data_IF_272926444593
#
_entry.id   IF_272926444593
#
_cell.length_a   1.000
_cell.length_b   1.000
_cell.length_c   1.000
_cell.angle_alpha   90.00
_cell.angle_beta   90.00
_cell.angle_gamma   90.00
#
_symmetry.space_group_name_H-M   'P 1'
#
loop_
_entity.id
_entity.type
_entity.pdbx_description
1 polymer ?
#
# COMPACT_ATOMS: atom_id res chain seq x y z
N UNK A 1 -18.68 -10.83 27.11
CA UNK A 1 -18.50 -10.46 26.07
C UNK A 1 -16.83 -10.39 25.84
N UNK A 2 -16.05 -11.20 24.79
CA UNK A 2 -14.80 -10.81 24.40
C UNK A 2 -14.62 -10.81 22.42
N UNK A 3 -13.47 -9.74 22.26
CA UNK A 3 -13.60 -10.18 20.95
C UNK A 3 -11.75 -10.91 20.69
N UNK A 4 -11.65 -11.74 19.66
CA UNK A 4 -10.62 -12.26 19.14
C UNK A 4 -10.68 -11.87 17.54
N UNK A 5 -9.27 -11.65 17.42
CA UNK A 5 -8.50 -11.24 15.90
C UNK A 5 -8.17 -12.41 15.77
N UNK A 6 -7.65 -13.04 14.56
CA UNK A 6 -7.30 -14.70 14.17
C UNK A 6 -6.66 -13.60 12.84
N UNK A 7 -5.52 -14.48 12.53
CA UNK A 7 -4.39 -14.19 11.67
C UNK A 7 -4.15 -15.70 10.92
N UNK A 8 -4.08 -16.07 10.05
CA UNK A 8 -3.75 -17.40 9.18
C UNK A 8 -2.27 -17.22 9.12
N UNK A 9 -1.66 -18.31 9.79
CA UNK A 9 -0.13 -18.34 9.74
C UNK A 9 0.09 -19.46 8.75
N UNK A 10 1.61 -20.35 8.28
CA UNK A 10 1.30 -20.96 7.50
C UNK A 10 1.46 -22.83 7.51
N UNK A 11 0.95 -23.01 8.72
CA UNK A 11 0.54 -24.48 9.48
C UNK A 11 1.75 -24.92 10.41
N UNK A 12 2.37 -25.99 10.33
CA UNK A 12 3.04 -26.37 11.07
C UNK A 12 4.73 -25.60 10.84
N UNK A 13 5.07 -25.13 11.88
CA UNK A 13 6.43 -24.41 12.44
C UNK A 13 7.78 -25.11 11.50
N UNK A 14 9.01 -24.97 11.06
CA UNK A 14 9.84 -25.31 10.37
C UNK A 14 11.22 -24.34 10.74
N UNK A 15 12.12 -25.14 10.55
CA UNK A 15 13.65 -24.60 11.66
C UNK A 15 13.58 -23.47 10.27
N UNK A 16 14.48 -22.52 10.47
CA UNK A 16 14.68 -21.44 9.42
C UNK A 16 15.83 -20.89 9.83
N UNK A 17 17.08 -21.08 9.16
CA UNK A 17 18.88 -20.64 9.35
C UNK A 17 19.30 -19.81 8.38
N UNK A 18 18.13 -18.33 8.16
CA UNK A 18 18.59 -17.27 7.65
C UNK A 18 19.59 -16.40 8.54
N UNK A 19 18.65 -15.86 9.46
CA UNK A 19 19.46 -15.46 10.80
C UNK A 19 20.85 -16.34 11.19
N UNK A 20 21.21 -15.48 12.19
CA UNK A 20 22.60 -16.25 12.82
C UNK A 20 22.11 -16.65 14.06
N UNK A 21 20.90 -16.50 14.67
CA UNK A 21 20.26 -17.17 15.58
C UNK A 21 18.63 -18.32 14.55
N UNK A 22 18.64 -19.40 14.97
CA UNK A 22 17.81 -20.34 14.34
C UNK A 22 16.88 -20.06 15.00
N UNK A 23 15.73 -20.11 13.79
CA UNK A 23 14.32 -19.66 14.46
C UNK A 23 13.50 -21.00 13.72
N UNK A 24 11.95 -21.05 14.55
CA UNK A 24 11.16 -21.69 14.10
C UNK A 24 10.07 -20.47 13.80
N UNK A 25 9.39 -21.13 12.27
CA UNK A 25 8.18 -20.08 11.67
C UNK A 25 7.50 -20.70 11.17
N UNK A 26 6.14 -20.50 11.37
CA UNK A 26 4.99 -20.78 10.64
C UNK A 26 5.13 -19.08 9.78
N UNK A 27 4.99 -19.54 8.28
CA UNK A 27 4.59 -18.36 7.51
C UNK A 27 3.98 -18.51 6.79
N UNK A 28 2.67 -17.43 6.27
CA UNK A 28 2.21 -17.53 5.46
C UNK A 28 2.22 -16.20 4.65
N UNK A 29 3.31 -16.48 3.77
CA UNK A 29 3.89 -15.59 2.79
C UNK A 29 2.48 -14.83 2.11
N UNK A 30 1.64 -15.56 1.55
CA UNK A 30 0.70 -14.93 0.57
C UNK A 30 -0.17 -13.57 1.89
N UNK A 31 -0.18 -13.80 2.56
CA UNK A 31 -1.20 -12.91 3.64
C UNK A 31 0.14 -11.80 4.27
N UNK A 32 1.13 -11.91 3.73
CA UNK A 32 2.36 -11.34 5.26
C UNK A 32 2.49 -11.50 6.37
N UNK A 33 1.85 -12.77 6.72
CA UNK A 33 2.05 -13.02 7.98
C UNK A 33 2.84 -14.02 8.41
N UNK A 34 3.70 -13.89 9.60
CA UNK A 34 4.59 -14.84 10.28
C UNK A 34 4.71 -14.66 11.57
N UNK A 35 4.60 -16.41 12.65
CA UNK A 35 5.00 -16.70 13.54
C UNK A 35 6.14 -17.14 13.83
N UNK A 36 7.03 -16.20 14.52
CA UNK A 36 8.44 -16.92 15.07
C UNK A 36 9.43 -16.70 16.33
N UNK A 37 8.72 -18.36 16.38
CA UNK A 37 9.89 -18.27 17.79
C UNK A 37 11.11 -18.70 18.10
N UNK A 38 12.04 -18.27 18.57
CA UNK A 38 13.85 -18.71 19.15
C UNK A 38 14.39 -17.77 20.39
N UNK A 39 15.26 -18.59 20.62
CA UNK A 39 16.14 -18.70 21.75
C UNK A 39 16.78 -16.88 22.02
N UNK A 40 16.93 -16.79 22.59
CA UNK A 40 17.68 -15.09 22.68
C UNK A 40 19.20 -15.53 22.87
N UNK A 41 20.33 -15.31 22.61
CA UNK A 41 21.67 -14.98 22.55
C UNK A 41 22.14 -14.36 23.68
N UNK A 42 21.74 -13.54 23.85
CA UNK A 42 22.27 -12.26 24.72
C UNK A 42 22.96 -11.11 23.81
N UNK A 43 23.36 -11.07 22.58
CA UNK A 43 24.04 -10.38 21.86
C UNK A 43 23.65 -10.35 20.72
N UNK A 44 23.99 -8.71 19.72
CA UNK A 44 23.43 -8.83 18.50
C UNK A 44 23.57 -9.45 17.75
N UNK A 45 22.17 -9.85 17.31
CA UNK A 45 21.99 -10.58 15.94
C UNK A 45 20.93 -10.80 15.21
N UNK A 46 20.38 -11.88 14.32
CA UNK A 46 19.59 -11.48 13.65
C UNK A 46 18.37 -12.81 13.30
N UNK A 47 17.38 -13.03 13.40
CA UNK A 47 16.48 -13.74 13.36
C UNK A 47 15.51 -13.88 11.60
N UNK A 48 15.63 -15.04 11.41
CA UNK A 48 14.80 -15.60 10.58
C UNK A 48 13.24 -15.71 10.37
N UNK A 49 12.89 -14.68 9.49
CA UNK A 49 10.77 -14.77 9.59
C UNK A 49 10.22 -15.39 8.56
N UNK A 50 10.36 -15.95 7.16
CA UNK A 50 10.21 -16.43 6.44
C UNK A 50 9.50 -15.70 5.74
N UNK A 51 8.93 -14.73 5.34
CA UNK A 51 8.15 -13.78 4.24
C UNK A 51 8.65 -13.63 2.78
N UNK A 52 10.21 -13.80 2.71
CA UNK A 52 10.12 -13.58 1.72
C UNK A 52 10.10 -11.63 0.81
N UNK A 53 9.75 -11.11 2.10
CA UNK A 53 9.39 -10.12 1.74
C UNK A 53 9.86 -8.97 2.97
N UNK A 54 10.24 -7.78 2.71
CA UNK A 54 10.84 -6.71 4.30
C UNK A 54 9.45 -6.86 5.15
N UNK A 55 9.40 -6.97 6.57
CA UNK A 55 8.29 -7.06 7.41
C UNK A 55 8.50 -5.18 7.44
N UNK A 56 6.67 -4.39 7.70
CA UNK A 56 6.77 -3.40 7.93
C UNK A 56 6.62 -3.12 9.66
N UNK A 57 5.87 -4.11 10.40
CA UNK A 57 5.52 -3.93 11.83
C UNK A 57 6.28 -5.20 12.42
N UNK A 58 6.80 -5.43 13.38
CA UNK A 58 7.83 -7.15 14.19
C UNK A 58 7.46 -6.35 15.29
N UNK A 59 6.08 -7.63 15.99
CA UNK A 59 6.21 -7.29 17.30
C UNK A 59 6.84 -8.35 17.94
N UNK A 60 7.55 -8.46 19.02
CA UNK A 60 8.51 -9.40 19.88
C UNK A 60 7.90 -9.42 21.44
N UNK A 61 8.09 -10.26 21.89
CA UNK A 61 7.75 -11.02 23.62
C UNK A 61 8.46 -11.20 23.95
N UNK A 62 8.84 -11.85 24.94
CA UNK A 62 9.86 -12.11 25.92
C UNK A 62 9.00 -12.62 26.26
N UNK A 63 9.04 -14.66 26.59
CA UNK A 63 7.76 -15.58 26.81
C UNK A 63 7.94 -16.18 27.95
N UNK A 64 9.43 -15.65 28.80
CA UNK A 64 10.44 -16.51 29.91
C UNK A 64 10.47 -15.10 30.92
N UNK A 65 9.86 -13.78 30.54
CA UNK A 65 10.01 -12.58 31.18
C UNK A 65 8.73 -12.21 30.89
N UNK A 66 8.27 -10.95 32.56
CA UNK A 66 7.40 -10.26 32.11
C UNK A 66 7.50 -8.72 31.58
N UNK A 67 8.54 -8.87 30.58
CA UNK A 67 8.92 -7.80 29.81
C UNK A 67 7.26 -6.87 28.71
N UNK A 68 7.88 -5.50 28.29
CA UNK A 68 7.09 -5.46 27.18
C UNK A 68 6.75 -5.86 26.20
N UNK A 69 6.23 -5.49 25.80
CA UNK A 69 6.04 -6.36 24.01
C UNK A 69 6.64 -4.79 22.85
N UNK A 70 7.93 -5.31 22.97
CA UNK A 70 8.45 -4.53 21.52
C UNK A 70 8.01 -4.14 20.37
N UNK A 71 8.31 -3.19 19.59
CA UNK A 71 7.42 -3.19 18.38
C UNK A 71 8.04 -2.34 17.50
N UNK A 72 8.71 -2.79 16.53
CA UNK A 72 9.37 -1.91 15.07
C UNK A 72 8.11 -2.22 14.25
N UNK A 73 8.36 -0.68 13.52
CA UNK A 73 7.78 -0.15 12.20
C UNK A 73 8.15 -0.27 11.20
N UNK A 74 8.16 0.15 10.18
CA UNK A 74 8.42 0.90 8.65
C UNK A 74 8.60 2.19 9.34
N UNK A 75 9.91 2.52 8.78
CA UNK A 75 10.24 4.03 8.87
C UNK A 75 10.97 4.37 10.66
N UNK A 76 11.18 3.59 10.91
CA UNK A 76 11.96 3.44 11.87
C UNK A 76 13.56 2.82 12.23
N UNK A 77 14.16 3.91 12.85
CA UNK A 77 15.67 3.22 13.00
C UNK A 77 15.61 1.94 13.68
N UNK A 78 16.95 1.29 13.71
CA UNK A 78 17.28 0.16 14.54
C UNK A 78 17.27 0.00 15.86
N UNK A 79 17.28 1.61 16.32
CA UNK A 79 17.35 2.21 17.90
C UNK A 79 15.81 2.58 18.48
N UNK A 80 14.87 2.90 17.22
CA UNK A 80 13.44 3.23 17.58
C UNK A 80 12.68 1.70 18.16
N UNK A 81 12.07 2.42 18.94
CA UNK A 81 10.38 1.34 19.21
C UNK A 81 9.57 1.67 20.01
N UNK A 82 8.59 1.13 20.35
CA UNK A 82 7.39 1.27 20.74
C UNK A 82 6.71 -0.42 21.85
N UNK A 83 5.82 0.12 22.73
CA UNK A 83 5.42 -1.23 23.39
C UNK A 83 4.27 -1.29 22.97
N UNK A 84 3.64 -1.91 22.45
CA UNK A 84 2.32 -2.32 22.59
C UNK A 84 1.17 -2.40 23.76
N UNK A 85 1.43 -3.46 25.08
CA UNK A 85 1.16 -3.08 26.26
C UNK A 85 1.58 -1.85 26.98
N UNK A 86 1.64 -0.45 26.37
CA UNK A 86 1.84 0.91 26.70
C UNK A 86 1.20 2.32 25.68
N UNK A 87 0.81 3.08 26.56
CA UNK A 87 0.95 4.60 25.86
C UNK A 87 1.61 5.42 25.62
N UNK A 88 3.22 4.99 26.00
CA UNK A 88 4.53 5.59 25.78
C UNK A 88 4.26 6.04 24.52
N UNK A 89 4.91 7.11 23.76
CA UNK A 89 5.58 7.55 22.89
C UNK A 89 6.93 7.02 22.20
N UNK A 90 7.31 6.87 21.05
CA UNK A 90 8.06 6.41 20.29
C UNK A 90 9.69 6.95 21.53
N UNK A 91 9.78 5.71 21.78
CA UNK A 91 11.71 5.20 22.52
C UNK A 91 12.33 5.07 21.31
N UNK A 92 13.71 5.29 21.88
CA UNK A 92 14.80 5.19 20.93
C UNK A 92 16.21 5.07 22.41
N UNK A 93 16.65 3.80 21.79
CA UNK A 93 17.59 3.23 22.64
C UNK A 93 18.33 2.80 21.98
N UNK A 94 19.51 3.06 22.18
CA UNK A 94 20.84 1.96 21.17
C UNK A 94 21.26 0.50 21.09
N UNK A 95 20.95 -0.34 20.31
CA UNK A 95 21.22 -1.38 20.13
C UNK A 95 19.92 -1.85 20.56
N UNK A 96 18.71 -1.43 20.43
CA UNK A 96 17.09 -2.49 20.65
C UNK A 96 17.04 -3.25 19.71
N UNK A 97 16.92 -2.97 18.72
CA UNK A 97 16.82 -4.07 17.57
C UNK A 97 18.12 -4.61 16.65
N UNK A 98 19.31 -3.61 17.03
CA UNK A 98 20.75 -4.36 16.50
C UNK A 98 20.62 -3.78 14.86
N UNK A 99 19.63 -4.17 13.99
CA UNK A 99 19.76 -3.87 12.51
C UNK A 99 18.58 -4.01 12.18
N UNK A 100 17.63 -3.35 11.23
CA UNK A 100 16.34 -3.10 10.21
C UNK A 100 16.28 -4.18 9.97
N UNK A 101 14.87 -4.78 9.79
CA UNK A 101 14.40 -6.04 9.21
C UNK A 101 14.62 -5.82 7.69
N UNK A 102 14.78 -7.13 6.99
CA UNK A 102 15.19 -7.45 5.78
C UNK A 102 14.40 -8.19 4.94
N UNK A 103 14.40 -8.81 4.04
CA UNK A 103 13.70 -9.34 3.34
C UNK A 103 13.72 -10.89 3.46
N UNK A 104 14.51 -11.46 4.61
CA UNK A 104 14.82 -12.73 5.15
C UNK A 104 14.83 -12.61 6.74
N UNK A 105 15.17 -11.70 7.44
CA UNK A 105 15.86 -11.47 8.81
C UNK A 105 15.41 -10.26 9.15
N UNK A 106 14.99 -10.28 10.65
CA UNK A 106 14.90 -9.05 11.58
C UNK A 106 16.32 -9.21 12.43
N UNK A 107 16.70 -7.73 12.93
CA UNK A 107 17.48 -7.63 13.75
C UNK A 107 17.21 -7.95 15.06
N UNK A 108 18.04 -8.38 16.61
CA UNK A 108 17.47 -8.52 17.73
C UNK A 108 18.95 -8.59 18.43
N UNK A 109 18.96 -7.13 19.72
CA UNK A 109 20.44 -7.21 20.27
C UNK A 109 20.20 -6.65 21.68
N UNK A 110 19.07 -6.27 22.14
CA UNK A 110 18.88 -5.86 23.43
C UNK A 110 18.25 -6.86 24.43
N UNK A 111 18.04 -7.01 25.66
CA UNK A 111 17.19 -8.02 26.86
C UNK A 111 16.08 -8.14 26.21
N UNK A 112 15.46 -6.87 25.67
CA UNK A 112 13.78 -7.31 25.75
C UNK A 112 13.41 -7.68 24.26
N UNK A 113 14.60 -8.17 23.36
CA UNK A 113 14.42 -8.63 22.40
C UNK A 113 15.08 -9.84 22.36
N UNK A 114 16.16 -10.50 23.34
CA UNK A 114 17.44 -10.91 23.27
C UNK A 114 18.03 -11.54 23.96
N UNK A 115 17.62 -11.19 25.30
CA UNK A 115 17.91 -11.91 26.58
C UNK A 115 17.97 -13.41 26.89
N UNK A 116 19.43 -13.85 26.57
CA UNK A 116 20.29 -14.88 26.40
C UNK A 116 19.95 -16.29 27.39
N UNK A 117 18.95 -16.68 26.52
CA UNK A 117 18.60 -17.85 26.82
C UNK A 117 17.26 -18.03 27.14
N UNK A 118 16.19 -16.99 27.15
CA UNK A 118 14.97 -16.75 27.21
C UNK A 118 14.39 -17.44 26.23
N UNK A 119 12.91 -17.87 25.96
CA UNK A 119 12.66 -17.80 24.77
C UNK A 119 11.17 -16.81 23.98
N UNK A 120 11.57 -16.43 22.75
CA UNK A 120 11.04 -15.41 22.23
C UNK A 120 9.69 -15.67 21.29
N UNK A 121 8.84 -14.91 21.45
CA UNK A 121 7.73 -14.88 19.78
C UNK A 121 7.74 -13.34 19.39
N UNK A 122 7.84 -13.84 18.32
CA UNK A 122 8.16 -12.71 16.69
C UNK A 122 6.73 -12.28 16.25
N UNK A 123 5.82 -11.75 16.08
CA UNK A 123 4.37 -11.57 15.17
C UNK A 123 5.11 -10.63 14.00
N UNK A 124 5.45 -11.24 12.85
CA UNK A 124 6.21 -10.14 11.71
C UNK A 124 4.86 -10.06 10.76
N UNK A 125 4.75 -8.57 10.14
CA UNK A 125 3.62 -8.32 9.46
C UNK A 125 4.49 -7.65 8.28
N UNK A 126 4.04 -7.97 6.60
CA UNK A 126 4.77 -7.19 5.43
C UNK A 126 3.36 -7.21 4.66
N UNK A 127 3.93 -5.98 3.99
CA UNK A 127 2.99 -5.07 2.91
C UNK A 127 2.25 -6.68 2.00
N UNK A 128 1.11 -6.71 1.71
CA UNK A 128 0.51 -7.43 0.55
C UNK A 128 -0.50 -6.47 -0.18
N UNK A 129 -0.10 -6.40 -1.39
CA UNK A 129 -1.39 -4.86 -2.36
C UNK A 129 -2.69 -6.14 -2.38
N UNK A 130 -3.57 -5.07 -2.10
CA UNK A 130 -4.64 -5.02 -1.36
C UNK A 130 -5.18 -5.89 -0.86
N UNK A 131 -4.41 -6.28 -0.03
CA UNK A 131 -4.93 -7.01 1.65
C UNK A 131 -4.60 -6.47 2.84
N UNK A 132 -3.24 -6.04 3.03
CA UNK A 132 -2.31 -5.65 4.09
C UNK A 132 -1.33 -4.50 3.95
N UNK A 133 -1.58 -2.88 4.67
CA UNK A 133 -0.66 -2.57 4.84
C UNK A 133 -0.14 -1.77 5.89
N UNK A 134 1.34 -1.57 5.89
CA UNK A 134 1.64 -0.64 6.85
C UNK A 134 2.14 0.57 6.41
N UNK A 135 2.00 1.51 7.67
CA UNK A 135 2.33 2.48 7.38
C UNK A 135 2.34 3.95 7.76
N UNK A 136 2.73 4.70 8.11
CA UNK A 136 2.36 6.30 9.18
C UNK A 136 1.82 7.49 8.24
N UNK A 137 0.78 8.00 8.79
CA UNK A 137 0.74 9.85 8.07
C UNK A 137 0.20 10.80 9.11
N UNK A 138 0.61 11.97 8.93
CA UNK A 138 0.85 12.83 9.98
C UNK A 138 -0.49 13.27 10.05
N UNK A 139 -1.13 13.52 11.52
CA UNK A 139 -2.05 14.34 11.90
C UNK A 139 -2.58 15.77 12.13
N UNK A 140 -3.64 15.89 11.43
CA UNK A 140 -4.12 17.55 10.75
C UNK A 140 -4.33 18.56 11.89
N UNK A 141 -5.25 17.54 12.97
CA UNK A 141 -6.06 18.62 14.37
C UNK A 141 -7.08 18.59 13.71
N UNK A 142 -7.86 18.35 12.56
CA UNK A 142 -9.36 18.71 12.35
C UNK A 142 -10.51 17.17 11.99
N UNK A 143 -11.10 17.75 12.20
CA UNK A 143 -12.29 16.43 11.67
C UNK A 143 -12.39 16.41 10.27
N UNK A 144 -12.15 16.98 9.57
CA UNK A 144 -11.40 16.37 8.29
C UNK A 144 -10.14 15.80 8.18
N UNK A 145 -10.01 14.67 9.15
CA UNK A 145 -9.06 13.94 9.02
C UNK A 145 -7.78 13.94 7.85
N UNK A 146 -6.69 13.09 7.96
CA UNK A 146 -5.77 12.40 6.56
C UNK A 146 -6.65 11.29 6.41
N UNK A 147 -7.14 11.41 5.33
CA UNK A 147 -7.36 10.19 4.26
C UNK A 147 -5.97 9.57 4.14
N UNK A 148 -6.17 8.10 4.19
CA UNK A 148 -4.97 7.34 4.19
C UNK A 148 -5.29 6.27 2.82
N UNK A 149 -4.68 6.22 2.03
CA UNK A 149 -5.01 5.75 0.98
C UNK A 149 -3.78 3.83 1.16
N UNK A 150 -4.65 2.86 1.43
CA UNK A 150 -4.18 1.42 1.78
C UNK A 150 -3.80 0.82 -0.23
N UNK A 151 -4.93 1.46 -0.76
CA UNK A 151 -5.42 0.33 -2.20
C UNK A 151 -6.40 -0.85 -1.61
N UNK A 152 -7.07 -0.76 -0.45
CA UNK A 152 -8.36 -1.69 -0.18
C UNK A 152 -8.94 -1.32 0.42
N UNK A 153 -10.33 -1.55 0.97
CA UNK A 153 -11.18 -0.99 1.97
C UNK A 153 -10.93 -1.89 3.24
N UNK A 154 -10.58 -1.12 4.16
CA UNK A 154 -9.81 -1.87 5.81
C UNK A 154 -11.48 -2.38 6.06
N UNK A 155 -11.26 -3.82 6.89
CA UNK A 155 -11.83 -4.56 7.55
C UNK A 155 -11.10 -4.42 9.25
N UNK A 156 -10.10 -4.24 9.37
CA UNK A 156 -9.13 -4.10 10.53
C UNK A 156 -7.90 -2.73 10.39
N UNK A 157 -8.03 -1.97 11.13
CA UNK A 157 -7.22 -1.11 11.95
C UNK A 157 -6.67 -0.89 12.87
N UNK A 158 -5.27 -1.12 12.67
CA UNK A 158 -4.82 -0.46 14.40
C UNK A 158 -4.15 0.49 14.21
N UNK A 159 -3.53 1.16 14.99
CA UNK A 159 -2.98 3.05 14.58
C UNK A 159 -2.56 2.91 16.07
N UNK A 160 -1.80 3.72 16.08
CA UNK A 160 -0.53 4.12 17.31
C UNK A 160 -0.42 6.04 17.24
N UNK A 161 -0.06 6.51 17.87
CA UNK A 161 0.44 8.40 17.79
C UNK A 161 1.56 7.87 18.14
N UNK A 162 2.80 7.92 17.63
CA UNK A 162 4.16 7.75 18.02
C UNK A 162 4.51 9.10 18.75
N UNK A 163 4.01 10.11 18.78
CA UNK A 163 5.12 11.85 19.25
C UNK A 163 4.45 12.25 20.49
N UNK A 164 2.93 11.09 20.89
CA UNK A 164 2.42 11.76 22.00
C UNK A 164 2.70 10.93 23.07
N UNK A 165 3.51 10.89 24.49
CA UNK A 165 3.00 10.01 25.30
C UNK A 165 1.43 10.08 26.40
N UNK A 166 1.35 9.16 26.51
CA UNK A 166 -0.27 8.84 27.12
C UNK A 166 -1.05 8.88 26.14
N UNK A 167 -1.11 8.69 24.98
CA UNK A 167 -1.69 8.05 23.72
C UNK A 167 -1.68 6.47 23.57
N UNK A 168 -3.00 6.70 23.95
CA UNK A 168 -3.00 4.81 23.66
C UNK A 168 -3.11 3.84 22.06
N UNK A 169 -2.99 2.70 22.13
CA UNK A 169 -3.68 1.89 20.65
C UNK A 169 -4.81 2.37 20.32
N UNK A 170 -5.16 1.93 19.35
CA UNK A 170 -6.78 1.78 19.09
C UNK A 170 -6.80 0.84 17.99
N UNK A 171 -7.98 -0.17 18.10
CA UNK A 171 -8.40 -1.21 17.26
C UNK A 171 -9.42 -0.63 16.86
N UNK A 172 -9.66 -0.51 15.65
CA UNK A 172 -11.40 -0.10 14.75
C UNK A 172 -11.32 -1.66 14.17
N UNK A 173 -12.67 -2.24 13.88
CA UNK A 173 -12.89 -3.08 12.81
C UNK A 173 -14.75 -2.87 12.26
N UNK A 174 -14.79 -3.12 11.32
CA UNK A 174 -15.95 -3.38 10.73
C UNK A 174 -16.63 -4.22 11.02
N UNK A 175 -16.38 -5.28 11.61
CA UNK A 175 -17.46 -6.20 12.52
C UNK A 175 -17.99 -5.76 13.46
N UNK A 176 -17.59 -4.89 14.15
CA UNK A 176 -18.03 -4.34 15.50
C UNK A 176 -18.80 -3.02 15.00
N UNK A 177 -18.31 -2.60 13.95
CA UNK A 177 -18.68 -1.35 14.00
C UNK A 177 -19.18 -1.28 12.14
N UNK A 178 -20.07 -1.85 11.72
CA UNK A 178 -20.16 -2.13 10.11
C UNK A 178 -20.41 -0.71 9.15
N UNK A 179 -20.73 0.05 9.74
CA UNK A 179 -21.05 1.41 9.17
C UNK A 179 -20.04 2.55 9.24
N UNK A 180 -19.48 3.53 8.45
CA UNK A 180 -19.21 4.57 8.56
C UNK A 180 -19.74 5.74 9.31
N UNK A 181 -19.35 6.18 10.22
CA UNK A 181 -17.95 6.27 10.48
C UNK A 181 -17.86 5.33 11.88
N UNK A 182 -16.62 4.29 11.39
CA UNK A 182 -16.61 3.35 12.55
C UNK A 182 -16.22 3.66 13.67
N UNK A 183 -16.78 3.83 14.99
CA UNK A 183 -16.66 4.12 15.91
C UNK A 183 -16.25 3.78 17.30
N UNK A 184 -16.61 2.50 17.36
CA UNK A 184 -16.28 1.12 18.70
C UNK A 184 -14.74 1.06 17.87
N UNK A 185 -13.83 0.97 19.33
CA UNK A 185 -12.69 0.89 19.41
C UNK A 185 -12.06 0.28 21.02
N UNK A 186 -11.51 -0.28 20.78
CA UNK A 186 -10.30 -1.30 21.63
C UNK A 186 -9.15 -0.78 21.64
N UNK A 187 -8.59 -0.73 23.08
CA UNK A 187 -6.81 -0.57 23.26
C UNK A 187 -6.47 -2.17 23.76
N UNK A 188 -5.44 -2.18 23.20
CA UNK A 188 -4.77 -3.20 23.18
C UNK A 188 -3.79 -3.22 24.36
N UNK A 189 -4.02 -2.10 25.03
CA UNK A 189 -2.69 -1.74 26.22
C UNK A 189 -2.84 -1.53 27.42
N UNK A 190 -4.98 -1.26 27.24
CA UNK A 190 -5.68 -1.01 28.12
C UNK A 190 -6.72 -1.99 28.57
N UNK A 191 -6.67 -2.26 30.14
CA UNK A 191 -8.00 -3.31 30.03
C UNK A 191 -9.50 -2.87 30.48
N UNK A 192 -9.68 -1.38 29.96
CA UNK A 192 -10.58 -1.01 29.46
C UNK A 192 -11.86 -1.34 28.96
N UNK A 193 -13.19 -1.30 28.73
CA UNK A 193 -13.99 -2.04 27.94
C UNK A 193 -14.32 -0.96 26.39
N UNK A 194 -14.62 -2.18 25.88
CA UNK A 194 -14.90 -1.52 24.69
C UNK A 194 -15.67 -0.19 24.87
N UNK A 195 -15.45 0.94 23.97
CA UNK A 195 -15.69 2.31 23.90
C UNK A 195 -16.36 3.14 22.86
N UNK A 196 -17.26 3.70 22.43
CA UNK A 196 -17.67 4.76 21.45
C UNK A 196 -17.04 6.21 21.81
N UNK A 197 -15.91 5.80 21.20
CA UNK A 197 -14.88 7.63 21.09
C UNK A 197 -16.00 8.52 20.18
N UNK A 198 -16.26 9.26 20.77
CA UNK A 198 -16.56 10.58 19.48
C UNK A 198 -15.53 11.25 18.67
N UNK A 199 -14.18 11.26 19.90
CA UNK A 199 -13.23 11.81 19.30
C UNK A 199 -11.55 11.11 18.60
N UNK A 200 -12.53 9.47 18.18
CA UNK A 200 -11.56 8.84 17.79
C UNK A 200 -12.06 7.81 16.07
N UNK A 201 -13.06 8.54 15.81
CA UNK A 201 -13.87 7.85 14.58
C UNK A 201 -13.07 7.91 13.49
N UNK A 202 -13.30 6.91 12.63
CA UNK A 202 -12.19 6.73 11.18
C UNK A 202 -13.77 6.00 10.19
N UNK A 203 -13.68 6.56 9.19
CA UNK A 203 -14.02 6.12 7.86
C UNK A 203 -13.43 4.92 7.04
N UNK A 204 -13.79 3.97 6.85
CA UNK A 204 -13.49 3.11 6.18
C UNK A 204 -14.06 2.88 4.59
N UNK A 205 -13.28 3.79 3.88
CA UNK A 205 -13.63 4.00 2.14
C UNK A 205 -13.23 2.87 1.24
N UNK A 206 -13.44 2.62 -0.02
CA UNK A 206 -13.22 1.40 -0.82
C UNK A 206 -11.61 1.02 -0.96
N UNK A 207 -10.68 2.56 -0.78
CA UNK A 207 -9.52 2.53 -1.38
C UNK A 207 -8.44 2.45 0.09
N UNK A 208 -9.40 2.98 1.67
CA UNK A 208 -8.52 3.39 2.60
C UNK A 208 -9.38 3.62 3.90
N UNK A 209 -8.77 4.82 4.49
CA UNK A 209 -9.22 5.36 5.40
C UNK A 209 -9.36 6.66 5.84
N UNK A 210 -10.03 7.34 6.43
CA UNK A 210 -9.92 8.76 6.88
C UNK A 210 -10.23 9.01 8.46
N UNK A 211 -9.36 9.82 9.08
CA UNK A 211 -9.22 10.29 9.70
C UNK A 211 -11.12 11.35 10.93
N UNK A 212 -11.48 10.74 11.13
CA UNK A 212 -12.93 12.16 11.28
C UNK A 212 -13.00 12.57 12.86
N UNK A 213 -11.91 12.72 13.24
CA UNK A 213 -11.56 13.01 14.77
C UNK A 213 -10.94 14.68 14.60
N UNK A 214 -11.08 15.52 15.31
CA UNK A 214 -10.08 16.20 16.23
C UNK A 214 -9.32 15.90 16.99
N UNK A 215 -9.00 14.99 17.54
CA UNK A 215 -8.50 14.05 19.17
C UNK A 215 -7.15 14.11 18.41
N UNK A 216 -6.69 14.81 19.81
CA UNK A 216 -4.87 14.22 19.68
C UNK A 216 -4.55 13.66 19.84
N UNK A 217 -4.77 11.95 20.07
CA UNK A 217 -4.71 10.84 19.47
C UNK A 217 -4.39 9.89 18.48
N UNK A 218 -5.42 9.94 17.47
CA UNK A 218 -5.58 9.36 16.53
C UNK A 218 -5.14 10.46 15.03
N UNK A 219 -5.00 12.00 15.72
CA UNK A 219 -4.94 13.09 14.71
C UNK A 219 -4.50 14.49 15.17
N UNK A 220 -3.43 14.13 16.45
CA UNK A 220 -2.89 15.44 16.61
C UNK A 220 -2.20 16.19 15.21
N UNK A 221 -2.25 17.59 15.62
CA UNK A 221 -1.90 18.18 14.13
C UNK A 221 -0.38 18.19 14.37
N UNK A 222 0.67 17.75 13.13
CA UNK A 222 1.79 17.40 12.86
C UNK A 222 2.40 15.72 13.71
N UNK A 223 1.63 15.60 14.22
CA UNK A 223 2.33 14.30 15.13
C UNK A 223 2.17 13.10 13.74
N UNK A 224 3.33 12.00 14.09
CA UNK A 224 3.06 11.10 13.30
C UNK A 224 2.45 9.48 14.25
N UNK A 225 1.72 9.31 13.27
CA UNK A 225 0.64 8.08 13.46
C UNK A 225 0.68 6.82 12.54
N UNK A 226 1.13 5.68 12.93
CA UNK A 226 1.31 4.63 12.46
C UNK A 226 0.54 3.71 12.27
N UNK A 227 0.19 3.31 11.20
CA UNK A 227 -0.91 2.16 11.53
C UNK A 227 -0.28 0.69 11.02
N UNK A 228 -1.44 -0.67 10.94
CA UNK A 228 -1.56 -1.40 9.96
C UNK A 228 -3.20 -1.19 9.47
N UNK A 229 -3.13 -1.92 8.37
CA UNK A 229 -4.53 -2.26 7.94
C UNK A 229 -4.66 -3.03 7.30
N UNK A 230 -5.73 -3.72 6.91
CA UNK A 230 -6.11 -5.62 6.87
C UNK A 230 -7.92 -5.16 6.14
N UNK A 231 -7.68 -5.62 4.77
CA UNK A 231 -8.88 -5.85 4.17
C UNK A 231 -9.05 -7.01 4.01
N UNK A 232 -10.62 -7.42 3.29
CA UNK A 232 -10.60 -8.55 3.27
C UNK A 232 -9.97 -9.56 2.53
N UNK A 233 -10.21 -11.01 3.10
CA UNK A 233 -9.48 -12.11 2.58
C UNK A 233 -9.81 -12.42 1.43
N UNK A 234 -10.46 -11.68 0.52
CA UNK A 234 -10.97 -11.45 -0.87
C UNK A 234 -9.28 -12.24 -1.71
N UNK A 235 -8.75 -12.36 -1.07
CA UNK A 235 -7.49 -13.01 -2.32
C UNK A 235 -7.72 -13.94 -2.64
N UNK A 236 -8.46 -13.85 -3.61
CA UNK A 236 -8.85 -15.11 -3.93
C UNK A 236 -7.66 -16.40 -4.33
N UNK A 237 -8.13 -17.44 -3.84
CA UNK A 237 -6.81 -18.53 -3.99
C UNK A 237 -6.24 -19.19 -5.70
N UNK A 238 -6.63 -17.95 -6.23
CA UNK A 238 -6.62 -18.14 -7.82
C UNK A 238 -5.76 -16.63 -8.20
N UNK A 239 -5.68 -15.99 -7.99
CA UNK A 239 -5.50 -14.65 -8.06
C UNK A 239 -4.49 -14.02 -7.84
N UNK A 240 -3.24 -14.32 -8.98
CA UNK A 240 -1.86 -13.75 -8.28
C UNK A 240 -1.50 -12.41 -8.24
N UNK A 241 -1.62 -12.48 -7.17
CA UNK A 241 -1.27 -10.66 -6.40
C UNK A 241 0.04 -10.50 -6.25
N UNK A 242 0.94 -11.60 -6.97
CA UNK A 242 2.52 -11.45 -6.29
C UNK A 242 2.91 -10.62 -7.67
N UNK A 243 3.82 -9.78 -6.64
CA UNK A 243 5.29 -8.97 -7.62
C UNK A 243 5.26 -9.76 -8.50
N UNK A 244 5.23 -9.35 -10.33
CA UNK A 244 6.40 -9.46 -11.17
C UNK A 244 7.98 -10.88 -11.10
N UNK A 245 7.07 -12.16 -10.84
CA UNK A 245 7.73 -12.99 -10.86
C UNK A 245 7.52 -13.82 -12.55
N UNK A 246 8.75 -13.55 -13.31
CA UNK A 246 8.78 -14.33 -14.75
C UNK A 246 7.74 -15.83 -14.09
N UNK A 247 6.95 -16.01 -14.03
CA UNK A 247 6.52 -17.60 -14.33
C UNK A 247 6.39 -18.18 -15.69
N UNK A 248 7.13 -19.34 -15.80
CA UNK A 248 7.13 -19.88 -17.33
C UNK A 248 6.02 -20.43 -17.13
N UNK A 249 5.20 -19.73 -18.66
CA UNK A 249 3.72 -20.63 -18.45
C UNK A 249 3.49 -21.44 -19.12
N UNK A 250 3.49 -22.65 -18.08
CA UNK A 250 2.85 -23.88 -18.49
C UNK A 250 1.13 -23.25 -19.03
N UNK A 251 0.88 -23.79 -20.31
CA UNK A 251 -0.09 -23.59 -21.02
C UNK A 251 -1.65 -24.21 -19.92
N UNK A 252 -1.90 -23.00 -18.81
CA UNK A 252 -3.05 -23.66 -18.17
C UNK A 252 -4.41 -23.23 -18.98
N UNK A 253 -5.28 -23.32 -19.10
CA UNK A 253 -6.45 -23.34 -20.22
C UNK A 253 -7.43 -22.99 -19.96
N UNK A 254 -7.47 -21.95 -18.71
CA UNK A 254 -8.28 -21.36 -18.26
C UNK A 254 -8.08 -19.95 -18.12
N UNK A 255 -7.19 -19.59 -19.18
CA UNK A 255 -7.00 -18.01 -19.44
C UNK A 255 -8.59 -17.31 -19.84
N UNK A 256 -9.99 -17.58 -19.69
CA UNK A 256 -11.24 -17.32 -20.01
C UNK A 256 -11.93 -16.74 -18.58
N UNK A 257 -11.24 -16.32 -17.79
CA UNK A 257 -12.11 -15.68 -16.69
C UNK A 257 -12.23 -14.23 -17.09
N UNK A 258 -13.08 -13.94 -17.93
CA UNK A 258 -13.80 -12.42 -18.17
C UNK A 258 -14.27 -11.69 -16.71
N UNK A 259 -14.70 -12.25 -15.79
CA UNK A 259 -15.43 -11.79 -14.37
C UNK A 259 -14.48 -10.76 -13.81
N UNK A 260 -13.27 -11.08 -13.86
CA UNK A 260 -12.37 -10.44 -12.68
C UNK A 260 -10.88 -9.20 -13.34
N UNK A 261 -11.15 -9.29 -14.76
CA UNK A 261 -10.22 -8.44 -14.94
C UNK A 261 -8.50 -8.91 -15.04
N UNK A 262 -8.67 -10.41 -14.69
CA UNK A 262 -7.23 -11.14 -13.97
C UNK A 262 -6.78 -11.70 -15.19
N UNK A 263 -6.20 -11.45 -15.86
CA UNK A 263 -5.08 -11.89 -17.04
C UNK A 263 -3.11 -12.79 -16.52
N UNK A 264 -2.86 -13.78 -16.43
CA UNK A 264 -1.33 -14.23 -16.11
C UNK A 264 -0.80 -13.62 -16.95
N UNK A 265 0.28 -13.25 -16.28
CA UNK A 265 1.50 -12.14 -17.32
C UNK A 265 1.98 -11.45 -16.50
N UNK A 266 2.82 -10.87 -16.71
CA UNK A 266 4.15 -9.64 -16.50
C UNK A 266 3.50 -8.41 -16.49
N UNK A 267 2.74 -7.53 -15.29
CA UNK A 267 1.75 -6.33 -15.43
C UNK A 267 3.27 -5.14 -15.73
N UNK A 268 2.28 -4.25 -15.94
CA UNK A 268 3.14 -3.03 -15.98
C UNK A 268 3.60 -2.53 -14.79
N UNK A 269 4.20 -2.11 -14.54
CA UNK A 269 4.91 -1.09 -13.50
C UNK A 269 5.14 0.06 -13.62
N UNK A 270 5.25 1.15 -12.79
CA UNK A 270 5.79 2.25 -13.17
C UNK A 270 7.59 2.23 -13.46
N UNK A 271 8.00 2.85 -14.54
CA UNK A 271 9.32 2.80 -15.15
C UNK A 271 10.43 3.35 -13.99
N UNK A 272 11.46 2.77 -13.33
CA UNK A 272 12.15 3.38 -12.26
C UNK A 272 13.27 4.02 -13.19
N UNK A 273 13.43 3.58 -14.31
CA UNK A 273 15.06 3.96 -15.16
C UNK A 273 14.62 5.46 -16.06
N UNK A 274 13.28 5.35 -16.20
CA UNK A 274 12.60 6.78 -16.87
C UNK A 274 11.64 7.80 -15.68
N UNK A 275 12.27 8.69 -15.14
CA UNK A 275 11.21 8.96 -13.79
C UNK A 275 12.02 10.47 -14.47
N UNK A 276 11.85 11.65 -14.83
CA UNK A 276 11.54 12.99 -15.10
C UNK A 276 12.19 13.71 -13.83
N UNK A 277 11.90 13.67 -12.76
CA UNK A 277 12.96 13.87 -12.09
C UNK A 277 13.41 13.28 -10.81
N UNK A 278 14.75 12.97 -10.79
CA UNK A 278 15.63 12.21 -9.94
C UNK A 278 14.85 12.27 -8.06
N UNK A 279 14.53 13.15 -7.76
CA UNK A 279 13.59 13.20 -6.37
C UNK A 279 12.71 12.38 -6.59
N UNK A 280 11.87 11.93 -7.27
CA UNK A 280 10.55 10.88 -7.45
C UNK A 280 11.44 9.56 -6.91
N UNK A 281 10.16 9.14 -5.90
CA UNK A 281 10.38 7.92 -5.27
C UNK A 281 9.52 7.07 -5.69
N UNK A 282 9.94 5.63 -6.08
CA UNK A 282 8.95 4.54 -5.98
C UNK A 282 9.14 3.53 -5.39
N UNK A 283 8.00 3.26 -4.71
CA UNK A 283 8.21 1.85 -3.67
C UNK A 283 6.84 0.52 -4.20
N UNK A 284 7.10 -0.28 -3.24
CA UNK A 284 5.85 -1.46 -3.56
C UNK A 284 5.79 -1.64 -4.88
N UNK A 285 7.23 -2.50 -5.37
CA UNK A 285 6.97 -3.06 -6.96
C UNK A 285 7.17 -2.11 -8.01
N UNK A 286 7.20 -0.62 -7.28
CA UNK A 286 7.34 0.21 -8.16
C UNK A 286 5.73 0.53 -8.70
N UNK A 287 4.69 0.60 -7.70
CA UNK A 287 3.26 0.79 -7.68
C UNK A 287 2.84 2.17 -7.12
N UNK A 288 3.26 2.18 -6.36
CA UNK A 288 3.49 3.32 -5.08
C UNK A 288 4.25 4.09 -5.23
N UNK A 289 4.06 5.78 -5.70
CA UNK A 289 4.69 6.94 -6.49
C UNK A 289 4.90 8.31 -5.19
N UNK A 290 5.82 8.86 -4.79
CA UNK A 290 6.30 9.72 -4.18
C UNK A 290 6.60 10.79 -5.29
N UNK A 291 6.08 12.20 -5.29
CA UNK A 291 6.83 13.08 -6.34
C UNK A 291 6.99 14.42 -5.48
N UNK A 292 8.02 15.07 -5.94
CA UNK A 292 8.49 15.85 -5.46
C UNK A 292 9.12 16.89 -6.52
N UNK A 293 8.62 18.14 -6.18
CA UNK A 293 9.48 19.30 -6.42
C UNK A 293 8.32 20.56 -7.61
N UNK A 294 8.47 21.66 -8.31
CA UNK A 294 7.56 22.30 -8.98
C UNK A 294 7.62 21.90 -10.67
N UNK A 295 8.53 20.91 -10.49
CA UNK A 295 8.85 21.04 -12.30
C UNK A 295 8.24 20.14 -12.62
N UNK A 296 6.31 19.56 -12.75
CA UNK A 296 6.17 18.27 -13.18
C UNK A 296 6.81 16.70 -13.21
N UNK A 297 5.91 16.37 -12.16
CA UNK A 297 6.82 14.57 -12.10
C UNK A 297 5.67 14.35 -12.98
N UNK A 298 6.58 12.83 -13.97
CA UNK A 298 6.24 12.44 -15.15
C UNK A 298 6.64 10.56 -14.62
N UNK A 299 5.67 9.95 -14.48
CA UNK A 299 6.32 8.52 -14.16
C UNK A 299 5.49 7.79 -15.23
N UNK A 300 6.02 6.74 -16.30
CA UNK A 300 5.42 6.42 -17.41
C UNK A 300 5.35 4.66 -16.49
N UNK A 301 4.48 4.08 -17.36
CA UNK A 301 4.64 2.06 -17.30
C UNK A 301 5.51 1.45 -18.18
N UNK A 302 5.91 0.67 -17.37
CA UNK A 302 7.12 0.08 -18.01
C UNK A 302 6.48 -0.81 -19.48
N UNK A 303 5.19 -0.96 -19.98
CA UNK A 303 4.91 -1.92 -20.89
C UNK A 303 4.54 0.04 -21.68
N UNK A 304 4.46 -0.22 -23.15
CA UNK A 304 3.99 0.75 -23.99
C UNK A 304 3.03 0.01 -25.22
N UNK A 305 1.62 0.08 -25.49
CA UNK A 305 1.05 0.30 -26.62
C UNK A 305 0.75 1.00 -27.68
N UNK A 306 0.88 0.28 -28.54
CA UNK A 306 0.35 0.33 -30.02
C UNK A 306 -0.83 -0.23 -30.92
N UNK A 307 -1.05 -1.16 -30.48
CA UNK A 307 -2.70 -1.91 -30.74
C UNK A 307 -3.09 -2.37 -29.06
N UNK A 308 -4.68 -2.64 -29.04
CA UNK A 308 -4.91 -3.44 -28.58
C UNK A 308 -5.84 -2.21 -27.48
N UNK A 309 -6.61 -2.74 -26.15
CA UNK A 309 -7.44 -2.17 -25.55
C UNK A 309 -6.99 -2.12 -24.12
N UNK A 310 -6.64 -1.54 -23.60
CA UNK A 310 -6.00 -1.21 -22.12
C UNK A 310 -6.70 -0.15 -21.07
N UNK A 311 -6.63 -0.86 -19.99
CA UNK A 311 -6.93 0.12 -18.80
C UNK A 311 -6.27 -0.08 -17.45
N UNK A 312 -6.30 1.08 -16.71
CA UNK A 312 -5.82 1.13 -15.63
C UNK A 312 -6.04 1.92 -14.34
N UNK A 313 -5.68 2.20 -13.35
CA UNK A 313 -6.24 2.88 -12.65
C UNK A 313 -4.88 3.78 -11.26
N UNK A 314 -4.97 4.78 -11.16
CA UNK A 314 -4.18 5.59 -10.04
C UNK A 314 -5.31 6.19 -8.97
N UNK A 315 -4.80 5.93 -7.97
CA UNK A 315 -5.34 6.97 -6.54
C UNK A 315 -4.65 7.80 -6.17
N UNK A 316 -4.92 9.13 -5.70
CA UNK A 316 -3.70 9.89 -4.73
C UNK A 316 -4.11 10.30 -3.73
N UNK A 317 -3.21 10.21 -2.62
CA UNK A 317 -3.60 10.18 -1.38
C UNK A 317 -2.85 11.83 -0.88
N UNK A 318 -2.97 12.82 -1.88
CA UNK A 318 -3.45 14.42 -1.79
C UNK A 318 -4.06 14.72 -2.30
N UNK A 319 -5.00 15.89 -1.30
CA UNK A 319 -5.45 16.98 -2.56
C UNK A 319 -4.65 17.56 -2.97
N UNK A 320 -4.65 17.69 -4.32
CA UNK A 320 -4.14 18.99 -5.01
C UNK A 320 -4.61 19.24 -6.61
N UNK A 321 -4.86 20.21 -7.22
CA UNK A 321 -5.76 20.70 -8.53
C UNK A 321 -4.48 19.93 -9.76
N UNK A 322 -3.45 19.72 -9.39
CA UNK A 322 -2.10 18.68 -10.13
C UNK A 322 -2.22 17.68 -10.42
N UNK A 323 -2.63 16.99 -9.70
CA UNK A 323 -2.85 15.49 -9.89
C UNK A 323 -3.22 15.48 -11.01
N UNK A 324 -2.49 14.16 -12.28
CA UNK A 324 -2.53 14.14 -13.50
C UNK A 324 -2.78 12.75 -14.03
N UNK A 325 -3.62 12.40 -15.09
CA UNK A 325 -3.32 10.50 -15.47
C UNK A 325 -3.37 10.89 -17.08
N UNK A 326 -3.14 10.05 -17.65
CA UNK A 326 -2.92 9.84 -19.02
C UNK A 326 -2.64 8.76 -19.83
N UNK A 327 -2.27 9.09 -21.50
CA UNK A 327 -1.08 8.42 -22.10
C UNK A 327 -0.11 9.26 -22.55
N UNK A 328 1.61 8.67 -22.35
CA UNK A 328 2.23 9.61 -23.38
C UNK A 328 3.28 8.88 -24.65
N UNK A 329 3.71 9.21 -25.02
CA UNK A 329 4.89 8.43 -26.06
C UNK A 329 6.15 8.44 -24.86
N UNK A 330 6.86 6.88 -25.32
CA UNK A 330 7.16 6.60 -24.36
C UNK A 330 8.97 7.56 -24.15
N UNK A 331 9.38 7.67 -23.30
CA UNK A 331 10.84 8.45 -22.63
C UNK A 331 10.73 10.20 -23.69
N UNK A 332 9.34 9.97 -24.23
CA UNK A 332 8.95 11.98 -23.97
C UNK A 332 9.38 12.65 -22.37
N UNK A 333 10.14 13.73 -22.78
CA UNK A 333 10.06 14.92 -21.78
C UNK A 333 9.25 15.55 -22.10
N UNK A 334 8.81 16.59 -21.22
CA UNK A 334 7.98 17.53 -20.57
C UNK A 334 6.41 16.65 -21.04
N UNK A 335 5.21 17.63 -21.01
CA UNK A 335 3.73 17.27 -21.25
C UNK A 335 3.83 17.03 -23.00
N UNK A 336 4.54 17.37 -23.76
CA UNK A 336 4.82 16.92 -24.80
C UNK A 336 4.22 16.06 -25.56
N UNK A 337 3.71 15.14 -26.34
CA UNK A 337 3.62 14.30 -27.01
C UNK A 337 2.55 13.14 -25.73
N UNK A 338 1.50 14.17 -25.18
CA UNK A 338 1.13 13.59 -24.05
C UNK A 338 -0.49 13.72 -24.33
N UNK A 339 -1.90 13.14 -23.35
CA UNK A 339 -3.17 13.18 -23.58
C UNK A 339 -3.53 13.23 -22.17
N UNK A 340 -3.77 14.06 -21.40
CA UNK A 340 -4.22 14.11 -19.65
C UNK A 340 -5.01 14.60 -19.89
N UNK A 341 -5.98 14.18 -18.66
CA UNK A 341 -6.67 14.57 -16.79
C UNK A 341 -5.92 15.14 -16.28
N UNK A 342 -6.44 16.11 -15.91
CA UNK A 342 -5.91 16.68 -14.65
C UNK A 342 -7.27 17.21 -13.43
N UNK A 343 -6.43 17.40 -12.01
CA UNK A 343 -7.35 17.20 -11.28
C UNK A 343 -8.53 18.33 -11.08
N UNK A 344 -8.10 19.43 -12.08
CA UNK A 344 -8.91 20.42 -11.84
C UNK A 344 -9.92 20.76 -13.03
N UNK A 345 -10.25 19.29 -13.57
CA UNK A 345 -11.53 18.32 -14.45
C UNK A 345 -11.13 19.30 -15.77
N UNK A 346 -9.59 19.55 -16.30
CA UNK A 346 -9.41 19.74 -17.61
C UNK A 346 -8.52 19.01 -18.22
N UNK A 347 -8.74 18.79 -19.73
CA UNK A 347 -7.64 17.86 -20.19
C UNK A 347 -7.05 18.68 -21.14
N UNK A 348 -5.75 18.39 -21.32
CA UNK A 348 -4.66 18.52 -22.16
C UNK A 348 -4.13 18.04 -23.39
N UNK A 349 -3.22 18.31 -24.37
CA UNK A 349 -2.83 17.65 -25.61
C UNK A 349 -0.94 18.69 -25.64
N UNK A 350 -0.31 17.67 -25.51
CA UNK A 350 0.85 18.41 -26.17
C UNK A 350 1.42 19.31 -25.67
N UNK A 351 1.46 19.46 -24.40
CA UNK A 351 1.62 21.22 -23.77
C UNK A 351 0.22 22.32 -23.95
N UNK A 352 -0.65 22.12 -24.66
CA UNK A 352 -1.47 23.46 -25.13
C UNK A 352 -2.22 23.62 -23.76
N UNK A 353 -2.95 24.51 -24.31
CA UNK A 353 -4.12 25.11 -22.84
C UNK A 353 -5.08 24.10 -23.11
N UNK A 354 -5.03 23.93 -21.76
CA UNK A 354 -6.45 22.83 -20.74
C UNK A 354 -7.91 23.15 -21.63
N UNK A 355 -8.76 22.33 -21.92
CA UNK A 355 -10.09 22.60 -21.94
C UNK A 355 -10.92 21.51 -20.78
N UNK A 356 -11.91 22.59 -20.62
CA UNK A 356 -12.88 21.74 -19.47
C UNK A 356 -13.32 20.27 -20.38
N UNK A 357 -13.36 19.27 -19.37
CA UNK A 357 -13.37 17.67 -20.16
C UNK A 357 -14.68 16.91 -18.83
N UNK A 358 -14.01 16.98 -17.33
CA UNK A 358 -14.97 16.08 -16.78
C UNK A 358 -14.78 16.67 -15.00
N UNK A 359 -14.99 16.29 -14.44
CA UNK A 359 -15.66 16.23 -12.76
C UNK A 359 -13.78 17.03 -12.57
N UNK A 360 -14.33 18.19 -11.57
CA UNK A 360 -13.03 17.88 -10.36
C UNK A 360 -12.68 16.82 -10.16
N UNK A 361 -11.45 16.48 -9.44
CA UNK A 361 -10.59 15.55 -8.83
C UNK A 361 -10.57 16.13 -7.63
N UNK A 362 -11.21 14.99 -6.56
CA UNK A 362 -10.62 15.08 -4.94
C UNK A 362 -9.80 14.23 -4.77
N UNK A 363 -9.59 14.26 -2.94
CA UNK A 363 -8.51 13.35 -2.63
C UNK A 363 -8.78 12.15 -2.41
N UNK A 364 -8.55 10.97 -2.74
CA UNK A 364 -9.01 9.68 -2.78
C UNK A 364 -9.61 9.55 -4.23
N UNK A 365 -10.48 10.00 -4.71
CA UNK A 365 -10.86 9.65 -6.15
C UNK A 365 -10.07 9.02 -7.15
N UNK A 366 -10.46 7.93 -7.09
CA UNK A 366 -9.85 6.85 -8.21
C UNK A 366 -9.92 7.48 -10.08
N UNK A 367 -8.83 7.68 -10.77
CA UNK A 367 -8.73 7.94 -11.64
C UNK A 367 -8.46 6.73 -12.86
N UNK A 368 -9.31 6.26 -13.56
CA UNK A 368 -9.97 5.16 -14.63
C UNK A 368 -8.99 6.05 -15.76
N UNK A 369 -8.15 5.37 -16.59
CA UNK A 369 -7.77 5.43 -18.23
C UNK A 369 -8.13 4.44 -19.00
N UNK A 370 -8.65 4.59 -19.69
CA UNK A 370 -9.04 3.60 -20.97
C UNK A 370 -8.45 3.59 -22.26
N UNK A 371 -7.14 3.35 -22.82
CA UNK A 371 -6.90 3.48 -23.82
C UNK A 371 -7.30 2.45 -25.40
N UNK A 372 -7.99 2.76 -26.35
CA UNK A 372 -7.74 2.03 -27.30
C UNK A 372 -6.85 2.61 -28.67
N UNK A 373 -5.78 1.79 -28.26
CA UNK A 373 -4.61 1.81 -28.97
C UNK A 373 -4.43 1.15 -30.89
N UNK A 374 -6.19 0.98 -30.57
CA UNK A 374 -5.79 -0.01 -32.50
C UNK A 374 -7.05 1.21 -33.02
N UNK A 375 -7.87 2.01 -32.40
CA UNK A 375 -8.81 2.95 -33.15
C UNK A 375 -8.34 4.51 -32.36
N UNK A 376 -7.41 4.31 -31.37
CA UNK A 376 -6.61 5.32 -30.93
C UNK A 376 -7.84 6.77 -30.34
N UNK A 377 -8.65 5.41 -29.32
CA UNK A 377 -9.68 6.90 -28.30
C UNK A 377 -8.65 6.77 -27.14
N UNK A 378 -9.11 7.59 -26.59
CA UNK A 378 -8.79 7.49 -24.69
C UNK A 378 -9.75 8.31 -24.04
N UNK A 379 -10.30 7.77 -22.88
CA UNK A 379 -11.25 7.71 -22.19
C UNK A 379 -11.03 7.88 -20.56
N UNK A 380 -11.76 9.15 -19.83
CA UNK A 380 -11.62 8.32 -18.58
C UNK A 380 -12.54 8.48 -17.95
N UNK A 381 -12.56 7.83 -16.55
CA UNK A 381 -13.31 7.36 -15.57
C UNK A 381 -12.76 8.62 -14.26
N UNK A 382 -14.25 8.61 -13.31
CA UNK A 382 -13.65 8.72 -12.18
C UNK A 382 -14.55 8.38 -11.09
N UNK A 383 -14.45 7.81 -10.18
CA UNK A 383 -14.98 6.71 -9.58
C UNK A 383 -15.62 5.73 -10.10
N UNK A 384 -15.18 5.36 -11.05
CA UNK A 384 -16.00 4.17 -11.85
C UNK A 384 -16.68 4.63 -13.24
N UNK A 385 -17.30 6.02 -12.97
CA UNK A 385 -18.36 6.68 -13.78
C UNK A 385 -17.33 7.12 -14.97
N UNK A 386 -17.83 6.81 -15.88
CA UNK A 386 -17.37 7.79 -17.72
C UNK A 386 -17.33 9.11 -17.37
N UNK A 387 -16.12 10.00 -18.25
CA UNK A 387 -16.39 11.26 -18.29
C UNK A 387 -16.58 11.30 -19.83
N UNK A 388 -16.72 10.57 -20.47
CA UNK A 388 -16.96 10.08 -21.86
C UNK A 388 -15.85 10.36 -22.71
N UNK A 389 -15.74 10.09 -24.01
CA UNK A 389 -14.38 9.96 -24.73
C UNK A 389 -13.61 11.27 -24.80
N UNK A 390 -12.51 11.62 -24.62
CA UNK A 390 -11.50 12.85 -23.99
C UNK A 390 -10.52 12.76 -25.25
N UNK A 391 -10.14 12.02 -25.96
CA UNK A 391 -9.09 12.16 -27.11
C UNK A 391 -9.21 11.22 -28.72
N UNK A 392 -9.16 11.51 -29.61
CA UNK A 392 -9.34 10.56 -30.83
C UNK A 392 -8.20 10.95 -31.79
N UNK A 393 -8.17 10.02 -32.90
CA UNK A 393 -7.00 10.08 -33.47
C UNK A 393 -5.61 10.15 -33.27
N UNK A 394 -5.07 9.16 -32.01
CA UNK A 394 -3.91 9.16 -31.55
C UNK A 394 -3.44 7.71 -32.14
N UNK A 395 -2.45 8.44 -32.96
CA UNK A 395 -1.63 7.33 -33.36
C UNK A 395 -0.12 6.84 -32.87
N UNK A 396 0.61 5.78 -32.92
CA UNK A 396 1.91 5.37 -32.50
C UNK A 396 1.67 4.64 -31.32
N UNK A 397 3.17 4.33 -30.84
CA UNK A 397 2.87 3.82 -29.40
C UNK A 397 2.83 5.10 -27.75
N UNK A 398 2.00 4.19 -26.89
CA UNK A 398 1.95 5.27 -25.58
C UNK A 398 1.98 4.16 -24.68
N UNK A 399 2.69 4.88 -23.68
CA UNK A 399 2.64 4.30 -22.11
C UNK A 399 1.28 5.40 -21.25
N UNK A 400 0.96 4.31 -20.43
CA UNK A 400 0.24 4.94 -19.34
C UNK A 400 1.15 5.43 -18.53
N UNK A 401 0.75 6.98 -17.49
CA UNK A 401 1.55 7.92 -17.22
C UNK A 401 0.59 8.45 -16.17
N UNK A 402 1.43 9.09 -14.78
CA UNK A 402 1.03 9.18 -13.80
C UNK A 402 1.67 10.58 -13.46
N UNK A 403 1.27 11.45 -12.94
CA UNK A 403 1.89 12.55 -12.61
C UNK A 403 1.58 13.90 -11.85
N UNK A 404 2.36 14.61 -11.61
CA UNK A 404 1.68 16.46 -10.74
C UNK A 404 2.06 17.51 -11.97
N UNK A 405 1.33 18.71 -11.41
CA UNK A 405 1.83 19.63 -11.24
C UNK A 405 1.64 20.56 -10.39
N UNK A 406 3.00 21.13 -9.88
CA UNK A 406 3.19 22.25 -8.83
C UNK A 406 2.74 21.21 -7.42
N UNK A 407 2.40 20.12 -6.98
CA UNK A 407 2.55 19.80 -5.95
C UNK A 407 2.98 18.09 -5.73
N UNK A 408 2.89 17.90 -4.65
CA UNK A 408 4.53 16.38 -4.49
C UNK A 408 2.98 15.77 -3.79
N UNK A 409 2.52 15.10 -4.87
CA UNK A 409 1.34 14.04 -4.59
C UNK A 409 1.65 12.66 -4.23
N UNK A 410 1.74 11.55 -3.49
CA UNK A 410 1.58 10.03 -3.78
C UNK A 410 0.53 10.24 -4.15
N UNK A 411 1.01 8.55 -4.77
CA UNK A 411 -0.33 7.92 -5.52
C UNK A 411 0.05 6.52 -5.10
N UNK A 412 -0.99 5.55 -6.28
CA UNK A 412 -0.61 4.18 -5.90
C UNK A 412 -0.99 4.06 -7.37
N UNK A 413 -0.75 3.72 -8.79
CA UNK A 413 -0.67 3.00 -9.53
C UNK A 413 -1.34 1.27 -9.85
N UNK A 414 -2.01 1.27 -10.61
CA UNK A 414 -2.78 -0.36 -10.71
C UNK A 414 -3.37 -0.44 -12.14
N UNK A 415 -1.88 -1.41 -12.40
CA UNK A 415 -1.98 -1.72 -14.14
C UNK A 415 -3.10 -3.23 -14.40
N UNK A 416 -3.94 -3.68 -13.29
CA UNK A 416 -4.20 -5.18 -13.35
C UNK A 416 -3.49 -5.74 -12.01
N UNK A 417 -2.59 -6.16 -11.79
CA UNK A 417 -1.77 -6.90 -10.39
C UNK A 417 -2.51 -6.92 -9.17
N UNK A 418 -3.73 -5.52 -9.13
CA UNK A 418 -4.25 -5.92 -7.83
C UNK A 418 -5.45 -5.39 -8.78
N UNK A 419 -7.00 -6.69 -7.63
CA UNK A 419 -8.27 -6.16 -8.50
C UNK A 419 -8.09 -4.38 -8.71
N UNK A 420 -9.02 -4.06 -9.86
CA UNK A 420 -9.50 -2.71 -9.92
C UNK A 420 -10.39 -2.37 -8.95
N UNK A 421 -10.71 -1.52 -8.68
CA UNK A 421 -11.65 -0.83 -7.73
C UNK A 421 -12.95 -0.72 -8.29
N UNK A 422 -13.20 -0.77 -9.45
CA UNK A 422 -14.25 -0.19 -10.72
C UNK A 422 -13.88 -1.78 -11.60
N UNK A 423 -15.10 -1.63 -12.03
CA UNK A 423 -15.15 -2.87 -13.44
C UNK A 423 -14.48 -2.27 -14.46
N UNK A 424 -13.45 -3.16 -14.90
CA UNK A 424 -13.00 -2.35 -16.27
C UNK A 424 -14.07 -2.16 -17.66
N UNK A 425 -14.19 -1.59 -17.95
CA UNK A 425 -14.87 -1.34 -19.42
C UNK A 425 -14.95 -2.28 -20.30
N UNK A 426 -16.10 -2.17 -20.90
CA UNK A 426 -15.77 -3.32 -22.15
C UNK A 426 -15.41 -3.87 -23.20
N UNK A 427 -14.86 -4.55 -23.05
CA UNK A 427 -13.46 -4.94 -24.18
C UNK A 427 -12.49 -4.25 -23.85
N UNK A 428 -11.77 -3.90 -22.38
CA UNK A 428 -10.70 -3.65 -22.40
C UNK A 428 -9.96 -4.56 -21.34
N UNK A 429 -8.47 -4.63 -20.95
CA UNK A 429 -7.78 -5.19 -19.99
C UNK A 429 -6.91 -4.61 -19.30
N UNK A 430 -6.45 -5.28 -18.46
CA UNK A 430 -5.16 -5.37 -17.95
C UNK A 430 -4.03 -4.90 -18.42
N UNK A 431 -3.17 -3.72 -18.35
CA UNK A 431 -1.89 -3.74 -19.04
C UNK A 431 -0.82 -4.74 -18.49
N UNK A 432 -0.71 -5.80 -19.08
CA UNK A 432 0.32 -6.93 -18.93
C UNK A 432 0.74 -7.45 -20.27
N UNK A 433 1.96 -8.62 -20.32
CA UNK A 433 2.26 -9.21 -21.62
C UNK A 433 1.54 -10.25 -22.07
N UNK A 434 0.56 -10.74 -21.32
CA UNK A 434 -0.33 -11.89 -22.24
C UNK A 434 -1.83 -11.29 -22.85
N UNK A 435 -1.86 -9.70 -22.75
CA UNK A 435 -2.97 -8.82 -23.06
C UNK A 435 -2.03 -8.35 -24.18
N UNK A 436 -0.72 -8.22 -24.39
CA UNK A 436 -0.29 -7.54 -25.63
C UNK A 436 -0.71 -8.33 -26.69
N UNK A 437 -0.87 -7.70 -28.19
CA UNK A 437 -1.22 -8.10 -29.23
C UNK A 437 0.39 -9.30 -29.76
N UNK A 438 0.33 -10.13 -30.23
CA UNK A 438 1.48 -11.21 -30.49
C UNK A 438 2.49 -10.34 -31.28
N UNK A 439 3.92 -10.32 -31.38
CA UNK A 439 4.56 -9.37 -32.07
C UNK A 439 4.35 -10.17 -33.49
N UNK A 440 4.27 -9.40 -34.35
CA UNK A 440 3.95 -10.04 -35.73
C UNK A 440 6.32 -9.76 -35.85
N UNK A 441 6.60 -10.89 -36.30
CA UNK A 441 7.83 -11.27 -36.62
C UNK A 441 7.90 -11.08 -37.99
#
# INVERSE_FOLDING_TARGET
TYVAWCWKAGGTAVSNTDGSITSSVSANAQYGFSIVSYTGSGSAATVGHGLSTTPGLVICKDRSASDAWLVWTKGFTSNEYLYLNTNAAKGSYSGTWGSTPTNSVFGVSDQAANQSGNNFVAYCFADVPGYQRIGSYTGNGSSTGPVVVTGFKPRFLLIKNTSLAGSNWFIFDSERSPSNPVKLNLKPNDSASEETDSSGTVDFNENGFQIKSAGTHPNGSGNTIIYLAIGDDEIGSDEDCLVDVPNAVTADADATDTTGGYQRGNYATLNPLNKHNSNNTLSDGNLEFTTSGSDGCLLESTIGMSSGKFYFEVVYSRSGTGQLAGIRKPGARNYNDSYIYVGTGNKYTNGGSGTSYGATLAHGDVIGTAFDATNGTLEFFKNGVSQGQAFSGISGTYSFFVGSFGSAPTGIANFGQMRFKYPIPSGYAALNTTALPAATI
#
